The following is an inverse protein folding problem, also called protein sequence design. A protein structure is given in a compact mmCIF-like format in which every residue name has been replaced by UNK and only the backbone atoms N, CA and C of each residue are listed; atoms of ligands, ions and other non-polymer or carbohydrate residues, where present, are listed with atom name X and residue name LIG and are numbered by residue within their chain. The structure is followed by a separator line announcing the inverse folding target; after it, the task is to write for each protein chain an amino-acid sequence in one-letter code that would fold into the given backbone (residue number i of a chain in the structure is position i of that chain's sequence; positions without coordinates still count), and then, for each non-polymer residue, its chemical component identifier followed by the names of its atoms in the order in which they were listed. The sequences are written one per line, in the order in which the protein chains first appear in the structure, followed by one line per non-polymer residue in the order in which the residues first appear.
data_IF_988717324204
#
_entry.id   IF_988717324204
#
_cell.length_a   1.000
_cell.length_b   1.000
_cell.length_c   1.000
_cell.angle_alpha   90.00
_cell.angle_beta   90.00
_cell.angle_gamma   90.00
#
_symmetry.space_group_name_H-M   'P 1'
#
loop_
_entity.id
_entity.type
_entity.pdbx_description
1 polymer ?
#
# COMPACT_ATOMS: atom_id res chain seq x y z
N UNK A 1 -4.62 -17.62 21.76
CA UNK A 1 -2.80 -17.14 21.24
C UNK A 1 -3.21 -18.09 19.99
N UNK A 2 -3.75 -17.02 18.94
CA UNK A 2 -4.15 -17.73 17.42
C UNK A 2 -2.90 -16.53 16.46
N UNK A 3 -1.84 -17.03 16.33
CA UNK A 3 -0.98 -16.90 15.78
C UNK A 3 -1.33 -17.61 14.41
N UNK A 4 -1.92 -17.18 13.71
CA UNK A 4 -2.97 -17.68 12.52
C UNK A 4 -2.10 -17.61 11.67
N UNK A 5 -1.08 -18.64 10.82
CA UNK A 5 -0.23 -18.51 10.29
C UNK A 5 -1.12 -18.60 8.80
N UNK A 6 -1.06 -17.72 8.25
CA UNK A 6 -1.88 -17.58 6.76
C UNK A 6 -2.23 -18.30 5.83
N UNK A 7 -1.13 -19.39 5.65
CA UNK A 7 -0.52 -20.62 5.05
C UNK A 7 -1.78 -21.30 4.72
N UNK A 8 -2.35 -21.27 6.09
CA UNK A 8 -3.80 -22.47 5.81
C UNK A 8 -4.72 -23.32 4.88
N UNK A 9 -5.07 -21.67 4.34
CA UNK A 9 -6.01 -21.17 3.30
C UNK A 9 -5.72 -21.48 2.14
N UNK A 10 -4.11 -21.91 1.67
CA UNK A 10 -3.91 -21.80 0.34
C UNK A 10 -3.53 -23.30 0.10
N UNK A 11 -3.61 -23.50 -1.39
CA UNK A 11 -3.18 -24.90 -1.76
C UNK A 11 -1.94 -25.32 -1.89
N UNK A 12 -0.97 -24.37 -1.89
CA UNK A 12 0.62 -24.40 -1.71
C UNK A 12 0.98 -24.80 -0.55
N UNK A 13 2.15 -25.72 -0.33
CA UNK A 13 3.17 -25.87 0.50
C UNK A 13 3.83 -25.29 1.04
N UNK A 14 4.06 -24.98 2.00
CA UNK A 14 5.37 -24.00 3.06
C UNK A 14 6.53 -24.48 2.34
N UNK A 15 6.92 -25.84 2.84
CA UNK A 15 7.91 -26.23 1.79
C UNK A 15 8.56 -26.12 0.38
N UNK A 16 7.07 -25.81 -0.46
CA UNK A 16 7.79 -25.46 -1.36
C UNK A 16 8.18 -23.78 -1.74
N UNK A 17 7.57 -23.04 -1.10
CA UNK A 17 8.01 -21.70 -0.86
C UNK A 17 9.27 -21.46 -0.05
N UNK A 18 9.29 -22.14 0.62
CA UNK A 18 10.75 -22.12 1.14
C UNK A 18 11.53 -22.86 0.54
N UNK A 19 11.34 -23.71 -0.75
CA UNK A 19 12.61 -24.37 -1.63
C UNK A 19 12.64 -22.87 -2.31
N UNK A 20 11.73 -22.16 -3.00
CA UNK A 20 11.86 -21.23 -3.91
C UNK A 20 12.79 -19.91 -3.08
N UNK A 21 12.44 -19.72 -2.01
CA UNK A 21 13.18 -19.04 -1.06
C UNK A 21 14.53 -19.29 -0.74
N UNK A 22 14.64 -20.42 -0.71
CA UNK A 22 16.17 -21.04 -0.96
C UNK A 22 17.08 -20.92 -2.40
N UNK A 23 16.49 -21.10 -3.24
CA UNK A 23 16.53 -20.73 -4.80
C UNK A 23 16.63 -19.73 -5.24
N UNK A 24 18.03 -18.74 -4.86
CA UNK A 24 18.28 -17.39 -5.00
C UNK A 24 18.10 -17.04 -6.12
N UNK A 25 18.52 -18.17 -7.18
CA UNK A 25 18.08 -17.22 -8.64
C UNK A 25 16.87 -16.66 -9.30
N UNK A 26 15.15 -17.72 -9.14
CA UNK A 26 14.41 -17.30 -9.39
C UNK A 26 13.84 -16.29 -8.47
N UNK A 27 13.58 -16.07 -7.15
CA UNK A 27 14.03 -14.64 -6.52
C UNK A 27 14.31 -13.39 -7.06
N UNK A 28 15.16 -13.79 -7.41
CA UNK A 28 15.90 -12.16 -7.90
C UNK A 28 15.62 -12.21 -9.15
N UNK A 29 15.62 -12.91 -10.30
CA UNK A 29 14.43 -12.88 -11.11
C UNK A 29 13.33 -12.20 -11.27
N UNK A 30 12.38 -12.59 -10.01
CA UNK A 30 11.38 -11.80 -9.78
C UNK A 30 11.40 -10.60 -9.32
N UNK A 31 12.43 -10.51 -8.23
CA UNK A 31 12.81 -9.37 -7.56
C UNK A 31 12.97 -7.83 -8.63
N UNK A 32 13.90 -8.49 -9.80
CA UNK A 32 14.26 -7.26 -10.88
C UNK A 32 13.01 -7.46 -11.49
N UNK A 33 11.93 -7.65 -12.19
CA UNK A 33 10.96 -8.11 -12.81
C UNK A 33 10.27 -6.98 -12.11
N UNK A 34 9.54 -6.78 -10.58
CA UNK A 34 9.19 -6.10 -10.22
C UNK A 34 9.93 -5.09 -9.79
N UNK A 35 11.33 -4.48 -9.76
CA UNK A 35 11.87 -3.68 -9.72
C UNK A 35 12.05 -2.83 -10.99
N UNK A 36 11.80 -3.50 -12.28
CA UNK A 36 11.80 -2.68 -13.15
C UNK A 36 9.96 -2.56 -13.44
N UNK A 37 8.88 -3.02 -13.23
CA UNK A 37 7.59 -2.85 -13.11
C UNK A 37 7.38 -1.37 -12.74
N UNK A 38 8.02 -1.42 -11.34
CA UNK A 38 7.91 -0.43 -10.65
C UNK A 38 9.00 1.39 -10.58
N UNK A 39 9.76 0.86 -11.32
CA UNK A 39 10.46 1.86 -12.00
C UNK A 39 9.79 2.53 -13.27
N UNK A 40 8.90 2.06 -14.15
CA UNK A 40 8.03 2.14 -15.12
C UNK A 40 6.91 2.48 -15.17
N UNK A 41 6.48 3.17 -13.70
CA UNK A 41 5.43 3.45 -13.02
C UNK A 41 5.41 5.03 -14.11
N UNK A 42 3.98 5.20 -14.34
CA UNK A 42 3.94 6.36 -15.00
C UNK A 42 2.54 7.41 -14.12
N UNK A 43 2.36 8.79 -13.30
CA UNK A 43 4.02 8.68 -13.00
C UNK A 43 4.82 7.92 -11.88
N UNK A 44 6.45 8.27 -11.53
CA UNK A 44 7.32 7.71 -10.70
C UNK A 44 6.35 7.56 -9.49
N UNK A 45 6.43 6.91 -9.23
CA UNK A 45 5.64 6.92 -7.42
C UNK A 45 6.60 7.56 -6.30
N UNK A 46 5.97 8.30 -5.37
CA UNK A 46 6.67 9.36 -4.49
C UNK A 46 6.86 8.41 -3.49
N UNK A 47 6.15 7.73 -3.00
CA UNK A 47 5.97 7.16 -1.51
C UNK A 47 5.26 5.64 -1.71
N UNK A 48 5.26 4.52 -0.32
CA UNK A 48 4.29 3.30 -0.47
C UNK A 48 3.64 3.76 0.91
N UNK A 49 2.70 3.29 0.65
CA UNK A 49 2.20 2.66 -0.65
C UNK A 49 1.14 3.15 -1.71
N UNK A 50 1.66 2.49 -2.95
CA UNK A 50 1.14 3.26 -3.97
C UNK A 50 0.11 2.74 -5.06
N UNK A 51 -1.30 3.24 -5.01
CA UNK A 51 -2.25 2.52 -4.48
C UNK A 51 -2.60 3.04 -6.31
N UNK A 52 -2.90 2.48 -7.36
CA UNK A 52 -3.65 2.99 -8.69
C UNK A 52 -4.97 2.27 -9.22
N UNK A 53 -6.20 3.28 -9.19
CA UNK A 53 -7.43 2.56 -10.04
C UNK A 53 -7.50 2.99 -11.20
N UNK A 54 -7.52 2.41 -12.22
CA UNK A 54 -7.93 2.85 -13.42
C UNK A 54 -6.93 3.97 -14.02
N UNK A 55 -5.73 3.47 -14.38
CA UNK A 55 -4.37 4.45 -14.47
C UNK A 55 -4.51 5.69 -13.61
N UNK A 56 -5.11 5.88 -12.02
CA UNK A 56 -5.25 7.36 -11.43
C UNK A 56 -4.56 6.71 -10.23
N UNK A 57 -3.27 6.99 -10.17
CA UNK A 57 -2.72 7.27 -8.59
C UNK A 57 -3.56 8.47 -7.95
N UNK A 58 -4.26 7.12 -6.53
CA UNK A 58 -4.63 7.85 -5.24
C UNK A 58 -4.05 8.47 -4.26
N UNK A 59 -2.66 8.96 -3.99
CA UNK A 59 -1.76 9.04 -3.17
C UNK A 59 -2.29 9.33 -1.64
N UNK A 60 -2.54 10.44 -0.77
CA UNK A 60 -3.33 10.16 0.24
C UNK A 60 -4.74 9.47 0.24
N UNK A 61 -4.80 9.37 -0.26
CA UNK A 61 -6.69 9.09 -0.56
C UNK A 61 -6.63 7.41 -0.86
N UNK A 62 -5.49 6.87 -0.88
CA UNK A 62 -5.82 5.28 -1.11
C UNK A 62 -6.53 4.58 -0.11
N UNK A 63 -6.91 4.93 0.97
CA UNK A 63 -7.86 4.11 2.02
C UNK A 63 -9.08 4.61 1.39
N UNK A 64 -9.31 5.22 0.75
CA UNK A 64 -10.95 5.19 -0.54
C UNK A 64 -10.88 4.63 -1.59
N UNK A 65 -9.93 3.79 -2.23
CA UNK A 65 -9.91 3.05 -3.26
C UNK A 65 -11.20 2.28 -3.48
N UNK A 66 -12.08 1.76 -2.65
CA UNK A 66 -13.34 0.98 -2.95
C UNK A 66 -14.32 1.99 -3.48
N UNK A 67 -14.02 3.08 -3.53
CA UNK A 67 -14.90 4.42 -3.56
C UNK A 67 -14.24 4.76 -5.22
N UNK A 68 -13.16 4.56 -5.76
CA UNK A 68 -12.50 4.58 -7.10
C UNK A 68 -13.07 3.72 -7.86
N UNK A 69 -12.67 2.27 -7.49
CA UNK A 69 -13.03 1.28 -7.97
C UNK A 69 -14.96 1.17 -8.31
N UNK A 70 -15.19 1.79 -7.76
CA UNK A 70 -16.87 2.16 -8.15
C UNK A 70 -17.30 3.16 -8.51
N UNK A 71 -16.94 3.61 -8.91
CA UNK A 71 -16.72 4.97 -10.27
C UNK A 71 -16.00 4.78 -11.07
N UNK A 72 -15.14 4.10 -11.24
CA UNK A 72 -14.22 3.08 -12.31
C UNK A 72 -15.21 2.10 -12.91
N UNK A 73 -16.12 1.61 -12.48
CA UNK A 73 -16.92 0.60 -12.68
C UNK A 73 -17.81 0.71 -13.99
N UNK A 74 -17.59 0.16 -14.94
CA UNK A 74 -18.18 0.35 -16.84
C UNK A 74 -19.55 -0.32 -16.54
N UNK A 75 -19.44 -1.53 -15.69
CA UNK A 75 -20.57 -2.71 -15.93
C UNK A 75 -21.62 -2.09 -15.98
N UNK A 76 -23.10 -3.03 -16.64
CA UNK A 76 -24.40 -2.49 -16.34
C UNK A 76 -24.94 -3.02 -15.17
N UNK A 77 -24.70 -4.15 -14.33
CA UNK A 77 -24.67 -4.23 -13.07
C UNK A 77 -23.92 -4.08 -12.18
N UNK A 78 -23.76 -3.31 -11.56
CA UNK A 78 -23.11 -2.58 -10.39
C UNK A 78 -23.11 -3.31 -8.77
N UNK A 79 -21.51 -4.02 -8.72
CA UNK A 79 -21.69 -4.95 -7.46
C UNK A 79 -22.52 -4.21 -6.22
N UNK A 80 -23.12 -4.89 -5.37
CA UNK A 80 -24.15 -4.38 -3.99
C UNK A 80 -23.06 -3.59 -3.40
N UNK A 81 -21.72 -4.06 -3.35
CA UNK A 81 -20.57 -3.11 -2.08
C UNK A 81 -20.59 -1.68 -2.67
N UNK A 82 -20.76 -1.39 -4.23
CA UNK A 82 -20.75 -0.14 -4.66
C UNK A 82 -22.00 0.96 -3.98
N UNK A 83 -22.89 0.09 -3.45
CA UNK A 83 -24.11 0.89 -3.57
C UNK A 83 -24.15 2.00 -2.80
N UNK A 84 -23.01 1.77 -1.57
CA UNK A 84 -23.23 3.21 -0.78
C UNK A 84 -22.08 4.13 -0.99
N UNK A 85 -21.78 4.00 -2.50
CA UNK A 85 -20.60 4.96 -3.26
C UNK A 85 -21.24 5.54 -4.34
N UNK A 86 -22.71 4.89 -4.93
CA UNK A 86 -23.38 5.62 -5.74
C UNK A 86 -24.25 6.48 -5.68
N UNK A 87 -24.28 6.90 -4.63
CA UNK A 87 -25.16 8.36 -4.21
C UNK A 87 -24.12 9.44 -4.03
N UNK A 88 -24.60 10.55 -4.46
CA UNK A 88 -23.79 11.56 -4.40
C UNK A 88 -24.03 12.47 -3.38
N UNK A 89 -23.33 12.07 -2.30
CA UNK A 89 -23.13 12.41 -1.04
C UNK A 89 -21.93 12.18 -0.06
N UNK A 90 -20.98 13.04 0.12
CA UNK A 90 -19.63 12.84 0.28
C UNK A 90 -19.67 12.12 1.97
N UNK A 91 -20.09 10.92 1.99
CA UNK A 91 -19.79 10.42 3.49
C UNK A 91 -18.29 9.21 3.68
N UNK A 92 -17.48 10.35 3.94
CA UNK A 92 -16.57 10.17 4.63
C UNK A 92 -16.41 8.88 5.73
N UNK A 93 -16.24 7.40 4.86
CA UNK A 93 -16.33 5.98 5.44
C UNK A 93 -15.22 6.50 6.54
N UNK A 94 -15.28 6.65 8.00
CA UNK A 94 -14.15 7.02 8.64
C UNK A 94 -13.84 5.41 9.24
N UNK A 95 -13.37 4.84 8.29
CA UNK A 95 -12.87 3.04 9.30
C UNK A 95 -12.40 1.98 7.72
N UNK A 96 -11.86 2.23 7.11
CA UNK A 96 -10.89 0.89 6.56
C UNK A 96 -9.70 0.47 8.08
N UNK A 97 -9.03 -0.63 8.12
CA UNK A 97 -8.13 -1.00 8.82
C UNK A 97 -6.94 -0.48 8.46
N UNK A 98 -6.25 0.07 9.09
CA UNK A 98 -4.97 0.84 9.30
C UNK A 98 -4.24 -0.47 8.38
N UNK A 99 -4.13 -0.27 7.46
CA UNK A 99 -2.55 -1.16 6.72
C UNK A 99 -1.06 -0.64 7.71
N UNK A 100 -0.93 -1.77 8.59
CA UNK A 100 0.28 -1.80 8.93
C UNK A 100 1.43 -0.08 9.56
N UNK A 101 0.76 0.73 10.18
CA UNK A 101 1.51 1.71 10.71
C UNK A 101 2.01 0.86 11.87
N UNK A 102 3.25 0.61 11.93
CA UNK A 102 3.67 0.20 13.68
C UNK A 102 3.32 1.73 14.51
N UNK A 103 2.00 1.23 15.62
CA UNK A 103 1.31 2.49 16.31
C UNK A 103 2.67 3.34 17.14
N UNK A 104 2.11 4.62 17.42
CA UNK A 104 3.11 5.30 17.62
C UNK A 104 2.29 5.70 19.00
N UNK A 105 2.98 4.73 19.94
CA UNK A 105 2.36 4.85 21.37
C UNK A 105 3.01 5.25 22.42
N UNK A 106 4.22 6.02 22.26
CA UNK A 106 5.23 6.61 23.47
C UNK A 106 4.81 8.07 22.65
N UNK A 107 5.26 8.63 23.35
CA UNK A 107 5.99 10.38 23.29
C UNK A 107 7.20 10.43 23.08
N UNK A 108 8.20 9.33 22.86
CA UNK A 108 9.42 9.47 22.36
C UNK A 108 9.31 9.26 20.83
N UNK A 109 7.98 8.35 19.97
CA UNK A 109 7.97 7.71 19.04
C UNK A 109 7.67 9.56 18.66
N UNK A 110 6.93 10.23 18.64
CA UNK A 110 6.51 11.32 18.08
C UNK A 110 7.68 12.26 18.41
N UNK A 111 8.64 12.30 19.13
CA UNK A 111 9.84 13.13 19.00
C UNK A 111 10.93 12.82 17.94
N UNK A 112 11.05 11.14 17.86
CA UNK A 112 11.85 11.03 16.96
C UNK A 112 11.29 11.69 15.16
N UNK A 113 9.93 11.45 15.05
CA UNK A 113 9.56 11.91 14.42
C UNK A 113 9.62 13.37 13.63
N UNK A 114 9.75 13.92 14.60
CA UNK A 114 9.73 15.44 14.66
C UNK A 114 11.09 16.03 14.63
N UNK A 115 12.28 15.17 15.05
CA UNK A 115 13.71 15.40 14.83
C UNK A 115 14.14 15.11 13.17
N UNK A 116 13.29 13.74 13.00
CA UNK A 116 13.58 12.99 11.45
C UNK A 116 13.26 14.58 10.40
N UNK A 117 11.83 15.15 10.64
CA UNK A 117 11.80 15.80 9.94
C UNK A 117 12.35 17.41 9.88
N UNK A 118 12.55 17.53 10.69
CA UNK A 118 13.60 19.12 10.99
C UNK A 118 14.82 18.47 10.51
N UNK A 119 15.18 17.06 9.95
CA UNK A 119 16.88 17.08 9.52
C UNK A 119 16.74 17.19 8.41
N UNK A 120 15.54 16.58 7.84
CA UNK A 120 15.68 16.27 6.64
C UNK A 120 14.54 17.98 6.10
N UNK A 121 14.05 18.66 6.90
CA UNK A 121 14.22 20.28 6.43
C UNK A 121 15.09 21.19 6.15
N UNK A 122 16.00 20.72 7.51
CA UNK A 122 17.70 21.15 7.43
C UNK A 122 18.26 20.72 6.52
N UNK A 123 19.10 19.77 5.94
CA UNK A 123 19.31 19.33 4.77
C UNK A 123 19.01 19.88 3.46
N UNK A 124 18.02 19.76 3.19
CA UNK A 124 16.63 20.45 2.25
C UNK A 124 17.41 22.19 2.55
N UNK A 125 17.50 22.80 3.24
CA UNK A 125 17.49 24.13 2.96
C UNK A 125 19.25 24.74 3.45
N UNK A 126 20.00 23.50 3.78
CA UNK A 126 21.23 23.72 3.83
C UNK A 126 22.13 23.22 2.98
N UNK A 127 21.74 22.54 1.55
CA UNK A 127 21.98 22.04 0.33
C UNK A 127 23.18 21.41 0.73
N UNK A 128 23.42 20.52 1.85
CA UNK A 128 24.69 19.59 2.78
C UNK A 128 24.63 18.23 2.28
N UNK A 129 24.39 17.83 0.99
CA UNK A 129 24.64 16.96 -0.05
C UNK A 129 25.34 17.42 -0.93
#
# INVERSE_FOLDING_TARGET
MLDMFCFEASTLRFTDICVLFKSSFHLLQLQLQYAAETSALEPPHKYVPWVVVDGQPLYEDYENFISYICKAYKGNKVPGACAKYSSIGILKVNRFPLVCRKGVNTLWDLLERIKTSLLSYIDDVTGLL
#
